data_IF_503662502285
#
_entry.id   IF_503662502285
#
_cell.length_a   1.000
_cell.length_b   1.000
_cell.length_c   1.000
_cell.angle_alpha   90.00
_cell.angle_beta   90.00
_cell.angle_gamma   90.00
#
_symmetry.space_group_name_H-M   'P 1'
#
loop_
_entity.id
_entity.type
_entity.pdbx_description
1 polymer ?
#
# COMPACT_ATOMS: atom_id res chain seq x y z
N UNK A 1 -3.95 5.48 29.99
CA UNK A 1 -4.94 5.23 29.47
C UNK A 1 -3.43 4.43 28.03
N UNK A 2 -2.81 3.46 27.73
CA UNK A 2 -1.49 3.18 27.05
C UNK A 2 -1.77 4.02 25.35
N UNK A 3 -2.99 4.10 24.88
CA UNK A 3 -2.92 4.25 23.44
C UNK A 3 -3.45 6.03 23.44
N UNK A 4 -3.06 6.50 24.48
CA UNK A 4 -2.69 8.09 24.20
C UNK A 4 -1.44 8.40 24.45
N UNK A 5 -0.70 7.53 25.23
CA UNK A 5 0.67 7.28 25.95
C UNK A 5 1.59 7.13 24.18
N UNK A 6 1.05 6.21 23.64
CA UNK A 6 1.44 6.50 21.82
C UNK A 6 1.17 7.41 21.21
N UNK A 7 0.01 7.81 21.55
CA UNK A 7 -0.49 8.99 20.60
C UNK A 7 0.29 10.32 21.34
N UNK A 8 0.57 10.22 22.25
CA UNK A 8 1.69 11.47 22.83
C UNK A 8 2.66 11.38 22.01
N UNK A 9 3.86 10.21 21.52
CA UNK A 9 4.61 10.33 21.11
C UNK A 9 4.41 10.44 19.48
N UNK A 10 3.62 10.37 19.04
CA UNK A 10 3.44 10.32 17.60
C UNK A 10 3.18 11.82 17.38
N UNK A 11 2.33 12.55 18.32
CA UNK A 11 1.71 14.21 18.18
C UNK A 11 2.61 14.80 18.60
N UNK A 12 3.46 14.64 19.70
CA UNK A 12 4.82 15.62 19.58
C UNK A 12 5.78 15.21 18.87
N UNK A 13 5.99 13.96 18.02
CA UNK A 13 7.08 14.38 16.87
C UNK A 13 6.20 14.70 16.15
N UNK A 14 5.37 14.63 15.43
CA UNK A 14 4.80 15.43 14.35
C UNK A 14 4.59 17.18 14.71
N UNK A 15 4.86 17.32 15.70
CA UNK A 15 5.16 18.70 15.94
C UNK A 15 6.51 19.39 16.13
N UNK A 16 7.27 18.55 16.56
CA UNK A 16 8.64 18.82 16.68
C UNK A 16 9.27 18.96 14.95
N UNK A 17 8.72 18.42 14.42
CA UNK A 17 8.70 18.02 12.70
C UNK A 17 8.50 19.38 11.93
N UNK A 18 7.10 19.91 12.41
CA UNK A 18 6.43 21.27 11.64
C UNK A 18 7.71 22.52 12.41
N UNK A 19 8.21 21.96 13.77
CA UNK A 19 9.00 23.15 14.29
C UNK A 19 10.28 23.37 13.46
N UNK A 20 10.91 22.22 13.41
CA UNK A 20 12.03 21.75 12.33
C UNK A 20 12.08 22.51 10.96
N UNK A 21 10.85 22.23 9.82
CA UNK A 21 10.59 22.41 8.66
C UNK A 21 10.56 24.11 8.77
N UNK A 22 9.76 25.02 9.66
CA UNK A 22 9.13 26.23 9.96
C UNK A 22 11.17 26.90 9.90
N UNK A 23 12.57 26.22 10.57
CA UNK A 23 13.44 27.04 10.80
C UNK A 23 13.91 26.62 9.12
N UNK A 24 13.70 25.49 8.84
CA UNK A 24 13.93 25.36 7.70
C UNK A 24 13.98 26.28 6.33
N UNK A 25 12.48 26.57 6.65
CA UNK A 25 11.79 27.76 5.66
C UNK A 25 12.59 28.98 6.06
N UNK A 26 12.54 29.46 7.10
CA UNK A 26 12.99 30.61 7.71
C UNK A 26 14.43 31.30 7.29
N UNK A 27 15.23 30.11 7.17
CA UNK A 27 16.80 30.06 6.76
C UNK A 27 16.94 29.84 5.60
N UNK A 28 15.96 29.91 4.68
CA UNK A 28 16.26 29.67 3.03
C UNK A 28 16.32 28.44 2.64
N UNK A 29 16.65 27.16 3.48
CA UNK A 29 16.60 25.76 2.86
C UNK A 29 15.36 24.85 2.24
N UNK A 30 14.47 25.48 2.85
CA UNK A 30 13.35 25.19 2.07
C UNK A 30 12.41 26.26 1.25
N UNK A 31 11.68 25.99 0.13
CA UNK A 31 10.49 27.15 0.54
C UNK A 31 9.47 26.79 1.23
N UNK A 32 8.57 27.94 2.12
CA UNK A 32 7.10 27.92 2.43
C UNK A 32 6.20 27.14 1.62
N UNK A 33 6.44 27.32 0.30
CA UNK A 33 5.17 25.89 -0.32
C UNK A 33 5.80 24.69 -0.32
N UNK A 34 7.10 24.09 0.11
CA UNK A 34 7.67 22.96 0.37
C UNK A 34 7.34 22.17 1.75
N UNK A 35 7.06 23.51 2.72
CA UNK A 35 6.74 23.69 3.59
C UNK A 35 5.30 23.10 4.17
N UNK A 36 4.64 23.80 3.15
CA UNK A 36 3.42 23.39 3.26
C UNK A 36 2.50 22.21 2.63
N UNK A 37 3.20 21.59 1.96
CA UNK A 37 3.28 20.44 1.22
C UNK A 37 3.44 19.90 2.21
N UNK A 38 4.56 19.40 2.81
CA UNK A 38 5.18 18.89 3.70
C UNK A 38 3.96 18.43 4.36
N UNK A 39 3.42 19.86 5.51
CA UNK A 39 2.36 19.67 6.95
C UNK A 39 1.53 19.20 5.46
N UNK A 40 1.15 19.38 4.75
CA UNK A 40 -0.45 18.55 4.14
C UNK A 40 -0.22 17.13 4.08
N UNK A 41 1.22 16.64 4.03
CA UNK A 41 1.15 14.87 3.61
C UNK A 41 1.09 14.23 5.14
N UNK A 42 1.85 14.96 6.10
CA UNK A 42 1.88 14.93 7.68
C UNK A 42 0.35 14.89 8.35
N UNK A 43 -0.92 15.79 8.48
CA UNK A 43 -2.02 15.68 8.24
C UNK A 43 -2.66 14.79 7.51
N UNK A 44 -2.31 14.85 6.36
CA UNK A 44 -3.26 13.54 5.96
C UNK A 44 -3.08 11.99 6.67
N UNK A 45 -1.67 11.72 6.71
CA UNK A 45 -1.35 10.42 7.71
C UNK A 45 -1.81 10.43 9.09
N UNK A 46 -1.86 11.91 9.32
CA UNK A 46 -2.82 11.68 10.99
C UNK A 46 -4.10 11.43 10.68
N UNK A 47 -4.78 12.16 9.83
CA UNK A 47 -5.89 11.38 9.44
C UNK A 47 -6.47 10.01 9.40
N UNK A 48 -5.36 9.23 8.72
CA UNK A 48 -5.54 8.56 7.84
C UNK A 48 -5.66 7.19 9.05
N UNK A 49 -4.41 7.93 10.18
CA UNK A 49 -4.48 6.99 11.57
C UNK A 49 -5.34 6.91 12.25
N UNK A 50 -5.88 8.20 12.65
CA UNK A 50 -7.28 8.20 13.16
C UNK A 50 -8.57 7.60 12.43
N UNK A 51 -8.73 7.78 11.32
CA UNK A 51 -9.69 7.03 10.69
C UNK A 51 -9.49 5.50 10.93
N UNK A 52 -8.53 4.78 10.41
CA UNK A 52 -7.83 3.75 10.82
C UNK A 52 -8.64 2.67 11.73
N UNK A 53 -8.06 3.82 13.21
CA UNK A 53 -8.03 3.49 14.81
C UNK A 53 -9.91 3.62 15.25
N UNK A 54 -10.45 4.34 14.23
CA UNK A 54 -11.87 4.23 14.69
C UNK A 54 -13.08 3.27 14.41
N UNK A 55 -12.42 2.21 12.98
CA UNK A 55 -12.96 1.73 12.26
C UNK A 55 -12.61 0.37 12.94
N UNK A 56 -11.20 0.45 13.38
CA UNK A 56 -10.62 -0.88 14.17
C UNK A 56 -10.32 -1.12 15.59
N UNK A 57 -10.54 0.01 16.54
CA UNK A 57 -10.62 -0.47 17.58
C UNK A 57 -11.70 -0.55 18.26
N UNK A 58 -12.02 -1.35 18.95
CA UNK A 58 -13.20 -2.25 20.23
C UNK A 58 -13.50 -1.46 21.20
N UNK A 59 -13.10 0.14 21.42
CA UNK A 59 -13.99 0.83 21.77
C UNK A 59 -15.13 1.61 20.76
N UNK A 60 -14.83 1.73 19.54
CA UNK A 60 -16.03 2.60 19.01
C UNK A 60 -16.63 1.46 17.93
N UNK A 61 -17.75 2.38 17.57
CA UNK A 61 -19.10 1.20 17.58
C UNK A 61 -18.97 0.66 16.08
N UNK A 62 -18.20 0.93 15.13
CA UNK A 62 -18.00 -0.16 13.88
C UNK A 62 -17.67 -1.67 14.20
N UNK A 63 -16.49 -1.71 15.07
CA UNK A 63 -15.82 -2.76 15.70
C UNK A 63 -16.78 -3.58 16.80
N UNK A 64 -17.66 -2.86 17.76
CA UNK A 64 -18.58 -3.58 18.46
C UNK A 64 -20.12 -3.66 17.72
N UNK A 65 -20.39 -3.06 16.37
CA UNK A 65 -21.38 -4.18 15.75
C UNK A 65 -20.85 -5.00 14.75
N UNK A 66 -20.08 -5.13 14.58
CA UNK A 66 -19.21 -6.39 14.24
C UNK A 66 -19.60 -7.44 14.98
N UNK A 67 -19.01 -7.23 16.53
CA UNK A 67 -18.86 -8.20 17.92
C UNK A 67 -20.48 -8.68 17.59
N UNK A 68 -21.39 -7.57 18.02
CA UNK A 68 -22.76 -8.22 17.79
C UNK A 68 -23.26 -8.80 16.51
N UNK A 69 -23.00 -8.64 15.79
CA UNK A 69 -23.50 -9.45 14.73
C UNK A 69 -23.07 -10.90 14.81
N UNK A 70 -21.90 -11.10 15.04
CA UNK A 70 -21.34 -12.70 15.56
C UNK A 70 -22.56 -13.47 16.17
N UNK A 71 -23.00 -12.83 17.42
CA UNK A 71 -24.27 -13.47 17.70
C UNK A 71 -25.61 -14.07 17.17
N UNK A 72 -25.69 -13.55 15.81
CA UNK A 72 -26.34 -14.07 14.78
C UNK A 72 -25.50 -14.85 13.98
N UNK A 73 -24.46 -15.53 14.38
CA UNK A 73 -23.60 -16.31 13.59
C UNK A 73 -22.45 -15.91 13.03
N UNK A 74 -21.50 -16.82 11.85
CA UNK A 74 -20.49 -16.25 11.30
C UNK A 74 -20.73 -15.52 10.21
N UNK A 75 -21.51 -16.09 9.56
CA UNK A 75 -22.17 -15.12 7.92
C UNK A 75 -22.45 -13.70 8.38
N UNK A 76 -22.95 -13.61 9.09
CA UNK A 76 -23.31 -11.92 9.57
C UNK A 76 -22.31 -10.99 9.82
N UNK A 77 -21.11 -11.79 10.63
CA UNK A 77 -20.01 -11.35 11.24
C UNK A 77 -19.45 -11.01 10.00
N UNK A 78 -18.82 -11.65 9.40
CA UNK A 78 -18.29 -11.40 7.93
C UNK A 78 -18.68 -10.26 6.87
N UNK A 79 -19.85 -10.69 6.98
CA UNK A 79 -20.85 -9.54 5.85
C UNK A 79 -20.52 -8.10 6.58
N UNK A 80 -20.56 -8.12 8.36
CA UNK A 80 -20.70 -6.70 8.63
C UNK A 80 -18.96 -6.49 8.93
N UNK A 81 -18.12 -7.01 8.59
CA UNK A 81 -16.78 -6.73 8.73
C UNK A 81 -16.44 -6.42 6.94
N UNK A 82 -16.84 -6.80 6.28
CA UNK A 82 -16.56 -6.60 4.50
C UNK A 82 -17.03 -5.34 4.04
N UNK A 83 -18.65 -5.16 4.77
CA UNK A 83 -18.97 -3.47 5.07
C UNK A 83 -18.48 -2.74 5.39
N UNK A 84 -17.85 -2.60 6.38
CA UNK A 84 -17.16 -1.71 7.55
C UNK A 84 -15.46 -1.95 7.09
N UNK A 85 -15.17 -2.47 6.41
CA UNK A 85 -13.73 -2.35 5.08
C UNK A 85 -13.94 -1.75 4.25
N UNK A 86 -14.73 -1.68 3.54
CA UNK A 86 -15.63 -1.24 2.53
C UNK A 86 -16.03 0.49 2.58
N UNK A 87 -16.17 0.79 3.58
CA UNK A 87 -16.99 2.03 4.26
C UNK A 87 -15.56 2.86 4.54
N UNK A 88 -14.43 2.11 5.53
CA UNK A 88 -13.55 2.72 5.98
C UNK A 88 -12.48 3.45 4.94
N UNK A 89 -12.68 2.42 3.62
CA UNK A 89 -11.61 3.21 2.36
C UNK A 89 -11.67 4.57 1.86
N UNK A 90 -13.63 4.96 2.61
CA UNK A 90 -13.61 6.22 2.24
C UNK A 90 -12.77 7.71 2.67
N UNK A 91 -12.41 7.62 3.92
CA UNK A 91 -11.91 8.69 4.75
C UNK A 91 -10.29 8.91 3.96
N UNK A 92 -9.61 7.78 4.08
CA UNK A 92 -8.54 7.58 3.37
C UNK A 92 -8.55 8.24 1.96
N UNK A 93 -8.84 7.59 1.26
CA UNK A 93 -8.79 8.19 -0.49
C UNK A 93 -9.58 10.13 -0.55
N UNK A 94 -10.64 10.25 0.35
CA UNK A 94 -10.77 11.71 0.58
C UNK A 94 -9.45 12.31 0.85
N UNK A 95 -9.28 11.83 2.09
CA UNK A 95 -7.78 12.47 2.82
C UNK A 95 -6.47 12.79 1.86
N UNK A 96 -6.26 11.58 0.58
CA UNK A 96 -4.99 11.52 -0.37
C UNK A 96 -5.79 12.49 -1.34
N UNK A 97 -6.70 12.68 -1.97
CA UNK A 97 -7.77 13.73 -2.87
C UNK A 97 -7.35 15.07 -2.34
N UNK A 98 -7.76 15.68 -1.27
CA UNK A 98 -7.11 16.90 -0.79
C UNK A 98 -5.86 16.97 -0.36
N UNK A 99 -5.39 15.74 0.26
CA UNK A 99 -3.70 15.84 0.61
C UNK A 99 -2.68 15.97 -0.80
N UNK A 100 -3.22 15.75 -2.04
CA UNK A 100 -2.76 15.68 -3.26
C UNK A 100 -3.07 17.17 -3.74
N UNK A 101 -4.38 17.58 -3.81
CA UNK A 101 -4.57 19.50 -3.86
C UNK A 101 -3.92 20.24 -2.95
N UNK A 102 -3.83 19.85 -2.10
CA UNK A 102 -3.05 21.07 -1.09
C UNK A 102 -1.72 20.87 -1.47
N UNK A 103 -0.77 20.21 -1.62
CA UNK A 103 0.18 19.80 -1.43
C UNK A 103 0.69 20.31 -3.07
N UNK A 104 0.03 20.36 -3.86
CA UNK A 104 0.33 20.52 -5.57
C UNK A 104 0.32 21.92 -5.50
N UNK A 105 -0.88 22.83 -4.87
CA UNK A 105 -1.51 23.84 -4.50
C UNK A 105 -0.37 25.10 -4.18
N UNK A 106 0.39 24.21 -2.60
CA UNK A 106 1.51 24.78 -1.46
C UNK A 106 2.76 25.16 -2.60
N UNK A 107 2.88 24.09 -3.60
CA UNK A 107 4.38 24.02 -3.93
C UNK A 107 4.10 24.99 -5.45
N UNK A 108 3.22 25.89 -5.55
CA UNK A 108 2.90 26.62 -6.64
C UNK A 108 2.46 25.72 -8.07
N UNK A 109 2.49 24.66 -7.76
CA UNK A 109 1.46 23.72 -9.03
C UNK A 109 0.18 24.58 -9.98
N UNK A 110 -0.77 25.43 -9.46
CA UNK A 110 -1.34 26.15 -9.78
C UNK A 110 -0.84 27.66 -10.53
N UNK A 111 0.07 28.41 -10.32
CA UNK A 111 0.50 29.34 -10.53
C UNK A 111 1.79 29.59 -11.44
N UNK A 112 2.90 28.27 -11.18
CA UNK A 112 3.99 28.23 -11.38
C UNK A 112 4.74 27.40 -12.41
N UNK A 113 3.70 25.87 -12.60
CA UNK A 113 3.59 25.27 -13.23
C UNK A 113 3.89 23.65 -12.68
N UNK A 114 2.73 22.74 -13.41
CA UNK A 114 2.92 21.34 -13.57
C UNK A 114 4.02 20.86 -12.44
N UNK A 115 4.93 21.20 -12.65
CA UNK A 115 6.78 20.49 -12.33
C UNK A 115 6.63 20.36 -11.17
N UNK A 116 6.43 22.02 -10.14
CA UNK A 116 6.46 22.54 -8.95
C UNK A 116 5.29 21.87 -8.47
N UNK A 117 4.12 21.55 -8.66
CA UNK A 117 3.12 20.80 -7.75
C UNK A 117 3.78 19.30 -7.43
N UNK A 118 4.06 19.22 -8.65
CA UNK A 118 4.01 17.19 -8.34
C UNK A 118 5.23 17.30 -7.56
N UNK A 119 6.09 18.20 -7.41
CA UNK A 119 7.47 18.16 -6.56
C UNK A 119 6.96 18.31 -5.10
N UNK A 120 5.66 19.38 -5.07
CA UNK A 120 4.94 19.90 -3.67
C UNK A 120 4.53 17.98 -3.03
N UNK A 121 3.88 17.12 -3.99
CA UNK A 121 3.79 15.93 -3.50
C UNK A 121 4.27 15.08 -3.31
N UNK A 122 5.78 15.08 -4.09
CA UNK A 122 6.84 14.43 -3.47
C UNK A 122 7.21 14.34 -2.11
N UNK A 123 7.08 15.75 -1.59
CA UNK A 123 7.60 16.33 -0.32
C UNK A 123 6.21 16.15 0.63
N UNK A 124 5.05 15.98 -0.09
CA UNK A 124 3.78 15.49 1.05
C UNK A 124 4.18 13.84 1.50
N UNK A 125 4.59 13.20 0.03
CA UNK A 125 4.76 12.01 0.66
C UNK A 125 5.94 11.24 1.82
N UNK A 126 6.88 12.56 1.98
CA UNK A 126 7.96 12.83 3.02
C UNK A 126 7.71 12.82 4.23
N UNK A 127 6.54 14.05 4.44
CA UNK A 127 6.16 14.40 5.15
C UNK A 127 5.19 13.48 5.61
N UNK A 128 4.27 13.15 4.77
CA UNK A 128 3.42 11.85 5.58
C UNK A 128 4.85 10.63 6.31
N UNK A 129 5.81 10.24 5.80
CA UNK A 129 6.31 9.29 6.44
C UNK A 129 7.79 9.85 7.26
N UNK A 130 7.30 11.18 7.74
CA UNK A 130 8.61 11.84 8.77
C UNK A 130 8.75 11.81 10.06
N UNK A 131 7.71 11.21 10.28
CA UNK A 131 7.03 10.14 12.11
C UNK A 131 7.15 8.52 11.72
N UNK A 132 8.21 8.55 10.85
CA UNK A 132 8.31 6.63 10.70
C UNK A 132 8.91 6.46 11.78
N UNK A 133 10.07 6.88 12.44
CA UNK A 133 10.35 6.37 13.49
C UNK A 133 9.17 6.10 14.40
N UNK A 134 8.78 6.70 15.40
CA UNK A 134 7.98 6.82 16.17
C UNK A 134 6.88 5.48 15.70
N UNK A 135 5.92 5.22 14.59
CA UNK A 135 5.21 4.96 14.02
C UNK A 135 5.65 3.24 13.63
N UNK A 136 6.78 3.69 13.29
CA UNK A 136 7.51 1.87 13.36
C UNK A 136 7.73 1.35 14.31
N UNK A 137 8.29 2.15 15.75
CA UNK A 137 8.50 1.43 16.69
C UNK A 137 6.94 1.38 17.62
N UNK A 138 5.62 1.66 17.28
CA UNK A 138 4.35 1.74 17.94
C UNK A 138 3.78 0.65 16.72
N UNK A 139 4.30 0.23 15.89
CA UNK A 139 3.55 -0.97 14.97
C UNK A 139 4.60 -2.68 15.32
N UNK A 140 5.70 -1.99 15.44
CA UNK A 140 6.78 -3.17 16.50
C UNK A 140 6.08 -3.44 17.72
N UNK A 141 5.74 -2.63 18.25
CA UNK A 141 5.32 -3.38 19.62
C UNK A 141 4.26 -4.38 19.55
N UNK A 142 2.84 -4.64 18.76
CA UNK A 142 1.98 -4.98 18.40
C UNK A 142 2.68 -6.64 18.58
N UNK A 143 3.64 -6.69 17.71
CA UNK A 143 4.39 -8.31 17.79
C UNK A 143 5.22 -9.01 18.83
N UNK A 144 5.57 -7.48 19.51
CA UNK A 144 6.14 -8.07 20.67
C UNK A 144 5.29 -8.48 21.94
N UNK A 145 4.08 -7.39 22.01
CA UNK A 145 3.36 -7.67 22.99
C UNK A 145 2.30 -9.58 22.57
N UNK A 146 2.05 -9.61 21.31
CA UNK A 146 1.52 -11.09 20.93
C UNK A 146 2.55 -12.11 21.53
N UNK A 147 3.76 -12.24 21.12
CA UNK A 147 5.05 -12.77 21.61
C UNK A 147 4.68 -13.28 23.12
N UNK A 148 4.34 -12.24 23.82
CA UNK A 148 4.43 -11.96 25.24
C UNK A 148 3.78 -12.75 25.54
N UNK A 149 2.19 -12.60 25.16
CA UNK A 149 1.23 -13.26 26.10
C UNK A 149 1.09 -15.08 25.02
N UNK A 150 1.76 -15.26 24.19
CA UNK A 150 1.74 -16.64 23.55
C UNK A 150 2.87 -17.49 24.70
N UNK A 151 3.85 -16.67 24.80
CA UNK A 151 4.62 -17.15 26.37
C UNK A 151 4.37 -17.39 27.70
N UNK A 152 3.47 -16.50 28.19
CA UNK A 152 2.74 -16.62 29.48
C UNK A 152 1.64 -17.70 29.06
N UNK A 153 1.18 -17.76 28.52
CA UNK A 153 0.56 -18.93 28.00
C UNK A 153 0.86 -20.73 27.94
N UNK A 154 2.42 -20.71 27.05
CA UNK A 154 2.61 -21.57 26.93
C UNK A 154 3.75 -21.76 28.50
N UNK A 155 4.29 -21.10 28.88
CA UNK A 155 4.77 -21.41 30.84
C UNK A 155 3.86 -21.28 31.41
N UNK A 156 3.01 -21.24 31.28
CA UNK A 156 1.66 -21.49 32.39
C UNK A 156 1.66 -20.22 33.56
N UNK A 157 2.22 -19.17 32.77
CA UNK A 157 2.09 -18.07 33.70
C UNK A 157 0.75 -17.58 34.78
N UNK A 158 0.71 -16.74 35.54
CA UNK A 158 -0.74 -16.78 36.56
C UNK A 158 -1.45 -15.73 35.78
N UNK A 159 -2.47 -16.10 35.78
CA UNK A 159 -3.57 -15.46 34.89
C UNK A 159 -3.88 -13.81 34.89
N UNK A 160 -3.40 -13.58 35.95
CA UNK A 160 -2.70 -11.69 35.64
C UNK A 160 -1.98 -11.29 35.10
N UNK A 161 -0.65 -11.79 34.27
CA UNK A 161 -0.05 -11.75 33.25
C UNK A 161 -0.76 -12.06 31.94
N UNK A 162 -1.23 -12.78 31.74
CA UNK A 162 -2.32 -13.04 30.99
C UNK A 162 -3.27 -11.79 30.42
N UNK A 163 -4.03 -11.42 31.41
CA UNK A 163 -5.24 -10.40 31.16
C UNK A 163 -3.92 -8.74 30.87
N UNK A 164 -2.61 -8.92 31.56
CA UNK A 164 -2.02 -7.78 30.90
C UNK A 164 -1.24 -8.05 29.90
N UNK A 165 -0.74 -9.13 29.02
CA UNK A 165 -0.69 -9.13 27.67
C UNK A 165 -1.80 -9.14 26.58
N UNK A 166 -2.96 -9.67 26.99
CA UNK A 166 -4.57 -9.21 26.01
C UNK A 166 -4.20 -8.05 26.26
N UNK A 167 -4.00 -7.07 27.30
CA UNK A 167 -4.42 -5.73 26.90
C UNK A 167 -3.63 -4.77 26.27
N UNK A 168 -2.08 -5.01 25.97
CA UNK A 168 -1.10 -4.98 25.12
C UNK A 168 -1.15 -5.16 23.92
N UNK A 169 -1.63 -6.52 23.52
CA UNK A 169 -1.90 -7.07 22.43
C UNK A 169 -2.83 -6.65 21.64
N UNK A 170 -4.37 -6.49 22.24
CA UNK A 170 -5.07 -5.61 21.56
C UNK A 170 -4.81 -3.79 21.33
N UNK A 171 -4.14 -3.56 22.15
CA UNK A 171 -3.75 -1.84 21.75
C UNK A 171 -2.37 -2.58 20.60
N UNK A 172 -1.56 -3.26 20.23
CA UNK A 172 -1.27 -3.05 19.16
C UNK A 172 -1.83 -3.73 17.85
N UNK A 173 -2.64 -4.39 18.14
CA UNK A 173 -3.88 -4.85 16.94
C UNK A 173 -3.54 -3.62 16.19
N UNK A 174 -4.49 -2.50 17.16
CA UNK A 174 -4.98 -1.36 16.83
C UNK A 174 -3.44 -0.32 16.07
N UNK A 175 -2.46 -0.65 16.83
CA UNK A 175 -1.65 0.51 16.10
C UNK A 175 -0.89 -0.28 14.67
N UNK A 176 -0.95 -1.73 15.30
CA UNK A 176 -0.28 -2.68 13.66
C UNK A 176 -1.23 -2.04 12.64
N UNK A 177 -2.95 -2.04 12.76
CA UNK A 177 -3.72 -1.33 11.94
C UNK A 177 -3.77 0.02 11.43
N UNK A 178 -2.84 1.03 12.40
CA UNK A 178 -2.93 2.41 11.97
C UNK A 178 -1.30 2.15 11.19
N UNK A 179 -0.39 1.76 11.98
CA UNK A 179 0.81 1.75 11.31
C UNK A 179 0.65 1.31 9.58
N UNK A 180 0.30 0.04 9.30
CA UNK A 180 -0.40 -0.19 8.31
C UNK A 180 -1.35 0.91 7.26
N UNK A 181 -2.18 1.79 8.20
CA UNK A 181 -3.12 2.79 7.38
C UNK A 181 -2.11 4.19 6.92
N UNK A 182 -0.67 4.33 7.43
CA UNK A 182 -0.02 5.31 7.51
C UNK A 182 0.96 4.57 6.35
N UNK A 183 1.68 3.30 6.27
CA UNK A 183 2.10 2.61 5.34
C UNK A 183 1.52 2.82 3.86
N UNK A 184 0.57 2.28 3.57
CA UNK A 184 -0.71 2.67 2.75
C UNK A 184 -0.99 3.70 1.98
N UNK A 185 -1.29 4.97 3.04
CA UNK A 185 -1.36 6.63 2.38
C UNK A 185 0.09 6.94 2.11
N UNK A 186 1.18 6.59 2.44
CA UNK A 186 2.27 7.04 1.66
C UNK A 186 2.83 6.75 0.45
N UNK A 187 2.62 5.52 0.62
CA UNK A 187 2.12 4.77 -1.21
C UNK A 187 1.67 5.10 -1.80
N UNK A 188 0.50 5.97 -1.89
CA UNK A 188 -0.22 6.67 -2.25
C UNK A 188 0.21 8.13 -3.41
N UNK A 189 0.84 8.64 -2.18
CA UNK A 189 1.35 10.01 -2.18
C UNK A 189 2.92 9.60 -2.98
N UNK A 190 3.68 8.55 -2.51
CA UNK A 190 5.13 7.90 -3.39
C UNK A 190 4.74 7.72 -4.36
N UNK A 191 3.45 7.04 -4.67
CA UNK A 191 3.10 6.50 -6.18
C UNK A 191 3.11 7.80 -7.25
N UNK A 192 2.49 8.55 -7.02
CA UNK A 192 2.26 10.24 -7.60
C UNK A 192 3.55 10.55 -7.93
N UNK A 193 4.76 10.47 -7.07
CA UNK A 193 6.05 10.92 -7.22
C UNK A 193 6.66 10.30 -8.08
N UNK A 194 7.12 8.72 -8.11
CA UNK A 194 7.53 8.01 -8.58
C UNK A 194 6.85 7.67 -10.09
N UNK A 195 5.38 8.27 -10.49
CA UNK A 195 4.78 8.64 -11.60
C UNK A 195 5.84 9.70 -12.56
N UNK A 196 5.84 10.47 -11.56
CA UNK A 196 6.78 11.97 -12.28
C UNK A 196 8.13 11.46 -12.72
N UNK A 197 9.13 10.60 -11.45
CA UNK A 197 10.27 9.99 -11.72
C UNK A 197 10.25 8.68 -13.24
N UNK A 198 9.44 8.59 -13.53
CA UNK A 198 9.26 7.39 -14.52
C UNK A 198 8.70 8.44 -15.92
N UNK A 199 9.02 9.75 -15.83
CA UNK A 199 8.70 10.75 -16.91
C UNK A 199 10.03 11.65 -17.32
N UNK A 200 10.16 11.97 -16.02
CA UNK A 200 12.16 11.34 -15.72
C UNK A 200 12.77 10.90 -16.37
N UNK A 201 13.03 9.32 -16.35
CA UNK A 201 13.39 8.93 -16.83
C UNK A 201 13.36 8.30 -18.26
N UNK A 202 12.21 8.29 -18.75
CA UNK A 202 11.78 8.21 -19.97
C UNK A 202 12.24 9.85 -20.96
N UNK A 203 12.10 10.56 -20.57
CA UNK A 203 12.71 12.21 -21.04
C UNK A 203 14.69 11.79 -20.95
N UNK A 204 15.06 10.91 -20.30
CA UNK A 204 16.10 11.05 -19.61
C UNK A 204 16.70 9.96 -21.22
N UNK A 205 16.25 9.26 -21.25
CA UNK A 205 16.36 7.65 -22.10
C UNK A 205 16.04 8.47 -24.00
N UNK A 206 14.99 9.26 -24.04
CA UNK A 206 15.03 9.65 -25.02
C UNK A 206 15.96 10.85 -25.41
N UNK A 207 16.76 11.38 -24.79
CA UNK A 207 17.75 12.25 -24.46
C UNK A 207 19.15 11.72 -25.29
N UNK A 208 19.08 10.48 -24.54
CA UNK A 208 20.32 9.77 -24.83
C UNK A 208 20.16 8.67 -26.29
N UNK A 209 18.90 8.30 -26.61
CA UNK A 209 19.04 7.80 -28.20
C UNK A 209 18.79 9.16 -29.11
N UNK A 210 18.40 10.13 -28.60
CA UNK A 210 18.56 11.52 -29.63
C UNK A 210 19.90 11.69 -30.15
N UNK A 211 20.62 11.56 -28.91
CA UNK A 211 22.37 11.54 -29.11
C UNK A 211 22.63 10.62 -30.60
N UNK A 212 22.52 9.69 -29.35
CA UNK A 212 23.14 8.52 -30.50
C UNK A 212 22.36 7.87 -31.84
N UNK A 213 21.11 8.87 -32.58
CA UNK A 213 20.41 8.97 -33.78
C UNK A 213 21.42 9.73 -34.83
N UNK A 214 21.38 9.26 -36.13
CA UNK A 214 21.96 9.71 -36.64
C UNK A 214 21.86 10.90 -37.51
N UNK A 215 20.18 11.33 -37.32
CA UNK A 215 19.37 12.36 -37.19
C UNK A 215 19.56 13.59 -36.23
N UNK A 216 19.82 13.15 -35.08
CA UNK A 216 20.35 14.12 -33.97
C UNK A 216 19.10 14.43 -33.32
N UNK A 217 17.98 13.64 -33.40
CA UNK A 217 16.47 13.59 -32.77
C UNK A 217 16.00 12.15 -32.43
N UNK A 218 15.11 12.17 -31.62
CA UNK A 218 14.33 10.63 -31.25
C UNK A 218 12.55 11.06 -31.87
N UNK A 219 12.20 10.84 -32.63
CA UNK A 219 10.88 11.13 -32.52
C UNK A 219 10.09 10.02 -31.87
N UNK A 220 8.68 10.94 -31.45
CA UNK A 220 7.67 9.86 -30.52
C UNK A 220 7.08 10.54 -30.92
N UNK A 221 6.21 10.02 -32.09
CA UNK A 221 4.53 10.45 -32.57
C UNK A 221 4.88 11.73 -33.43
N UNK A 222 4.07 12.39 -33.30
CA UNK A 222 4.33 13.71 -33.90
C UNK A 222 5.55 14.81 -33.63
N UNK A 223 6.18 14.36 -31.99
CA UNK A 223 7.20 14.89 -31.58
C UNK A 223 8.55 14.47 -31.83
N UNK A 224 9.38 15.82 -32.06
CA UNK A 224 11.02 15.35 -32.29
C UNK A 224 11.31 15.96 -31.56
N UNK A 225 12.40 15.00 -30.49
CA UNK A 225 13.39 15.62 -29.12
C UNK A 225 14.88 15.52 -29.59
N UNK A 226 15.33 16.61 -29.56
CA UNK A 226 16.59 16.78 -30.10
C UNK A 226 17.66 17.06 -29.18
N UNK A 227 18.96 16.60 -29.74
CA UNK A 227 19.89 16.87 -28.11
C UNK A 227 20.54 18.44 -28.28
N UNK A 228 20.71 18.60 -29.32
CA UNK A 228 20.71 20.45 -29.71
C UNK A 228 20.36 20.19 -31.31
N UNK A 229 19.41 21.73 -31.07
CA UNK A 229 18.77 22.21 -32.10
C UNK A 229 19.18 22.62 -33.76
N UNK A 230 19.66 22.13 -34.52
CA UNK A 230 20.20 22.24 -35.70
C UNK A 230 20.13 23.23 -36.21
N UNK A 231 20.61 24.51 -36.95
CA UNK A 231 20.40 25.66 -37.25
C UNK A 231 19.60 25.88 -38.49
N UNK A 232 19.06 26.92 -38.36
CA UNK A 232 17.54 27.05 -39.07
C UNK A 232 16.14 26.56 -38.40
N UNK A 233 16.39 25.77 -37.55
CA UNK A 233 15.09 24.84 -36.52
C UNK A 233 14.93 25.71 -35.40
N UNK A 234 13.35 25.76 -34.90
CA UNK A 234 13.31 26.81 -34.14
C UNK A 234 12.36 25.73 -33.14
N UNK A 235 12.89 26.22 -31.61
CA UNK A 235 12.33 24.75 -30.79
C UNK A 235 10.50 25.56 -30.86
N UNK A 236 9.26 24.64 -31.02
CA UNK A 236 8.29 24.71 -31.45
C UNK A 236 7.27 23.28 -29.85
N UNK A 237 6.64 22.98 -29.76
CA UNK A 237 5.75 22.24 -29.12
C UNK A 237 5.85 20.82 -29.68
N UNK A 238 6.45 20.66 -31.01
CA UNK A 238 6.76 19.12 -31.88
C UNK A 238 8.10 19.42 -32.19
N UNK A 239 9.12 20.34 -32.15
CA UNK A 239 10.77 20.09 -31.95
C UNK A 239 11.28 21.00 -31.08
N UNK A 240 11.64 19.94 -30.36
CA UNK A 240 11.72 20.54 -28.81
C UNK A 240 12.95 19.89 -28.20
N UNK A 241 13.98 20.23 -27.51
CA UNK A 241 15.19 20.35 -26.82
C UNK A 241 15.02 19.32 -25.47
N UNK A 242 15.59 17.99 -26.02
CA UNK A 242 15.22 17.04 -25.31
C UNK A 242 15.71 17.34 -23.42
N UNK A 243 16.49 18.21 -22.84
CA UNK A 243 16.89 18.20 -21.74
C UNK A 243 15.55 19.85 -21.18
N UNK A 244 15.63 20.67 -22.24
CA UNK A 244 14.29 21.69 -21.65
C UNK A 244 12.75 20.68 -21.45
N UNK A 245 12.51 19.98 -22.29
CA UNK A 245 11.17 19.03 -22.26
C UNK A 245 10.30 19.08 -21.12
N UNK A 246 9.48 19.56 -21.10
CA UNK A 246 8.60 19.61 -19.86
C UNK A 246 7.75 18.33 -20.34
N UNK A 247 6.63 18.22 -19.03
CA UNK A 247 5.72 17.05 -19.44
C UNK A 247 4.63 17.45 -20.77
N UNK A 248 4.05 18.40 -20.76
CA UNK A 248 2.88 18.44 -21.64
C UNK A 248 3.99 18.17 -22.61
N UNK A 249 5.05 18.02 -22.98
CA UNK A 249 5.33 17.65 -24.68
C UNK A 249 5.38 16.10 -24.88
N UNK A 250 5.99 15.42 -23.61
CA UNK A 250 5.52 14.08 -23.34
C UNK A 250 4.32 13.34 -23.43
N UNK A 251 3.25 14.16 -22.94
CA UNK A 251 1.67 14.25 -22.70
C UNK A 251 1.52 14.22 -24.12
N UNK A 252 2.29 15.25 -25.18
CA UNK A 252 1.26 15.03 -26.30
C UNK A 252 2.05 14.13 -27.28
N UNK A 253 3.88 13.65 -26.82
CA UNK A 253 4.37 12.99 -27.87
C UNK A 253 3.65 11.08 -27.51
N UNK A 254 3.34 10.82 -26.39
CA UNK A 254 2.96 9.30 -26.07
C UNK A 254 0.91 9.49 -26.19
N UNK A 255 0.60 11.10 -26.22
CA UNK A 255 -0.90 10.70 -26.22
C UNK A 255 -1.28 10.73 -24.48
N UNK A 256 -1.00 11.22 -23.67
CA UNK A 256 -1.70 10.70 -22.57
C UNK A 256 -2.96 10.63 -21.92
N UNK A 257 -3.82 10.86 -22.92
CA UNK A 257 -5.34 11.43 -23.16
C UNK A 257 -5.98 9.88 -22.21
N UNK A 258 -7.17 10.28 -21.56
CA UNK A 258 -7.86 9.03 -21.20
C UNK A 258 -9.04 8.53 -22.54
N UNK A 259 -8.72 9.26 -23.14
CA UNK A 259 -8.99 8.73 -25.29
C UNK A 259 -8.48 7.56 -25.53
N UNK A 260 -7.43 7.89 -25.60
CA UNK A 260 -5.98 7.16 -26.04
C UNK A 260 -6.46 5.40 -25.22
N UNK A 261 -6.54 4.60 -26.09
CA UNK A 261 -6.99 3.62 -25.79
C UNK A 261 -6.04 2.70 -24.95
N UNK A 262 -4.74 3.15 -25.37
CA UNK A 262 -3.43 2.49 -24.77
C UNK A 262 -3.84 2.40 -23.20
N UNK A 263 -3.66 4.45 -22.99
CA UNK A 263 -4.04 4.13 -21.28
C UNK A 263 -5.05 3.85 -21.01
N UNK A 264 -5.94 3.24 -21.56
CA UNK A 264 -7.37 2.81 -21.08
C UNK A 264 -7.04 1.51 -20.38
N UNK A 265 -6.21 0.70 -21.49
CA UNK A 265 -6.06 0.16 -21.35
C UNK A 265 -5.20 -0.77 -20.09
N UNK A 266 -4.16 0.18 -20.24
CA UNK A 266 -3.18 -0.04 -19.21
C UNK A 266 -4.06 0.45 -17.79
N UNK A 267 -5.08 1.51 -17.68
CA UNK A 267 -5.83 1.44 -16.36
C UNK A 267 -6.40 0.23 -15.77
N UNK A 268 -6.93 -0.35 -16.84
CA UNK A 268 -7.97 -2.08 -16.40
C UNK A 268 -7.08 -2.70 -16.01
N UNK A 269 -5.55 -2.76 -16.89
CA UNK A 269 -4.76 -3.76 -16.52
C UNK A 269 -4.21 -3.03 -14.95
N UNK A 270 -3.94 -2.04 -14.49
CA UNK A 270 -3.40 -1.71 -13.06
C UNK A 270 -4.70 -2.16 -11.93
N UNK A 271 -6.02 -1.76 -12.38
CA UNK A 271 -6.90 -2.47 -11.33
C UNK A 271 -6.69 -3.79 -11.46
N UNK A 272 -6.77 -4.85 -12.79
CA UNK A 272 -6.65 -6.05 -12.53
C UNK A 272 -6.21 -7.04 -11.79
N UNK A 273 -4.93 -6.48 -11.97
CA UNK A 273 -3.40 -6.69 -11.20
C UNK A 273 -3.72 -6.65 -9.32
N UNK A 274 -4.11 -5.87 -8.74
CA UNK A 274 -4.33 -5.50 -7.60
C UNK A 274 -5.49 -6.35 -7.02
N UNK A 275 -6.42 -6.70 -7.63
CA UNK A 275 -7.23 -8.14 -7.57
C UNK A 275 -6.31 -9.10 -7.76
N UNK A 276 -6.06 -9.23 -8.68
CA UNK A 276 -5.49 -11.24 -8.95
C UNK A 276 -4.23 -11.15 -7.87
N UNK A 277 -3.64 -9.96 -7.64
CA UNK A 277 -2.64 -10.25 -7.12
C UNK A 277 -3.22 -10.92 -5.43
N UNK A 278 -4.07 -9.83 -4.61
CA UNK A 278 -4.98 -10.59 -3.23
C UNK A 278 -5.19 -11.75 -3.56
N UNK A 279 -6.23 -11.69 -4.35
CA UNK A 279 -7.13 -13.29 -4.70
C UNK A 279 -5.75 -14.70 -4.42
N UNK A 280 -4.49 -14.28 -5.15
CA UNK A 280 -3.47 -15.16 -5.20
C UNK A 280 -2.87 -15.20 -3.91
N UNK A 281 -2.87 -14.23 -2.90
CA UNK A 281 -1.97 -14.03 -1.66
C UNK A 281 -2.80 -14.74 -0.60
N UNK A 282 -4.04 -14.35 -1.01
CA UNK A 282 -5.25 -15.21 0.13
C UNK A 282 -5.34 -16.43 -0.33
N UNK A 283 -5.60 -16.94 -1.20
CA UNK A 283 -5.10 -18.49 -1.77
C UNK A 283 -4.35 -19.37 -1.08
N UNK A 284 -3.07 -18.70 -1.48
CA UNK A 284 -1.98 -18.94 -1.14
C UNK A 284 -2.13 -19.45 0.51
N UNK A 285 -2.31 -18.52 1.67
CA UNK A 285 -2.27 -18.34 2.74
C UNK A 285 -3.47 -19.87 3.21
N UNK A 286 -4.92 -19.53 2.56
CA UNK A 286 -6.20 -20.50 2.68
C UNK A 286 -5.30 -22.14 2.55
N UNK A 287 -4.44 -22.44 1.71
CA UNK A 287 -3.95 -24.00 1.06
C UNK A 287 -3.07 -23.93 2.22
N UNK A 288 -2.01 -23.12 2.54
CA UNK A 288 -0.76 -23.60 4.14
C UNK A 288 -1.87 -23.70 4.65
N UNK A 289 -2.99 -22.97 5.48
CA UNK A 289 -3.42 -22.79 6.98
C UNK A 289 -4.75 -24.62 6.76
N UNK A 290 -5.17 -24.43 5.44
CA UNK A 290 -5.63 -25.95 5.15
C UNK A 290 -4.73 -27.44 6.09
N UNK A 291 -3.66 -27.14 5.29
CA UNK A 291 -2.52 -28.37 5.88
C UNK A 291 -1.99 -28.34 6.96
N UNK A 292 -2.26 -27.27 7.68
CA UNK A 292 -1.72 -26.80 8.99
C UNK A 292 -3.05 -27.27 9.86
N UNK A 293 -3.69 -26.77 9.44
CA UNK A 293 -5.33 -27.85 10.17
C UNK A 293 -5.38 -28.85 10.21
N UNK A 294 -5.00 -29.97 8.73
CA UNK A 294 -5.06 -31.07 9.00
C UNK A 294 -3.77 -31.92 9.31
N UNK A 295 -2.80 -31.19 9.94
CA UNK A 295 -1.85 -31.81 10.25
C UNK A 295 -1.91 -31.77 11.93
N UNK A 296 -2.55 -30.47 12.31
CA UNK A 296 -2.71 -30.49 14.04
C UNK A 296 -4.13 -31.30 14.21
N UNK A 297 -4.66 -31.51 13.38
CA UNK A 297 -6.22 -32.45 13.42
C UNK A 297 -5.40 -34.19 13.65
N UNK A 298 -4.76 -34.26 12.65
CA UNK A 298 -3.08 -36.45 12.86
C UNK A 298 -2.98 -35.85 14.00
N UNK A 299 -1.76 -34.87 14.74
CA UNK A 299 -1.26 -34.95 15.44
C UNK A 299 -2.07 -35.39 16.99
N UNK A 300 -3.53 -34.40 17.04
CA UNK A 300 -4.42 -34.87 18.15
C UNK A 300 -5.31 -36.10 18.37
N UNK A 301 -5.59 -36.48 16.86
CA UNK A 301 -5.85 -38.15 16.58
C UNK A 301 -5.07 -39.19 17.15
N UNK A 302 -3.83 -39.05 16.57
CA UNK A 302 -2.53 -40.38 16.52
C UNK A 302 -2.08 -40.40 18.08
N UNK A 303 -1.84 -39.37 18.48
CA UNK A 303 -1.48 -38.96 19.49
C UNK A 303 -2.21 -38.16 20.87
N UNK A 304 -2.95 -39.08 21.25
CA UNK A 304 -3.87 -38.79 22.10
C UNK A 304 -3.34 -38.22 23.65
N UNK A 305 -2.36 -38.20 23.81
CA UNK A 305 -1.73 -37.67 25.29
C UNK A 305 -0.97 -36.41 24.65
N UNK A 306 -1.03 -35.78 23.52
CA UNK A 306 -0.94 -34.11 23.49
C UNK A 306 -2.04 -33.58 24.40
N UNK A 307 -3.70 -34.13 24.03
CA UNK A 307 -4.30 -33.14 24.62
C UNK A 307 -4.72 -34.14 26.27
N UNK A 308 -4.29 -34.86 26.75
CA UNK A 308 -4.35 -34.73 27.98
C UNK A 308 -2.94 -34.21 28.62
N UNK A 309 -2.27 -33.14 27.51
CA UNK A 309 -0.96 -32.60 28.32
C UNK A 309 0.18 -33.33 28.59
N UNK A 310 0.22 -34.76 28.53
CA UNK A 310 1.49 -35.60 28.69
C UNK A 310 2.39 -35.93 27.90
N UNK A 311 1.60 -35.49 26.41
CA UNK A 311 3.20 -35.77 25.48
C UNK A 311 3.15 -34.23 25.01
N UNK A 312 4.09 -34.21 24.36
CA UNK A 312 4.78 -32.79 23.55
C UNK A 312 4.51 -33.04 22.01
N UNK A 313 3.56 -31.97 21.54
CA UNK A 313 3.29 -32.16 19.95
C UNK A 313 4.54 -31.84 18.82
N UNK A 314 4.59 -32.46 17.78
CA UNK A 314 5.82 -32.11 17.17
C UNK A 314 5.78 -30.69 16.28
N UNK A 315 5.83 -29.89 17.25
CA UNK A 315 5.94 -28.46 16.65
C UNK A 315 7.06 -28.31 14.92
N UNK A 316 8.06 -28.88 15.00
CA UNK A 316 8.93 -29.10 13.88
C UNK A 316 7.92 -29.00 12.27
N UNK A 317 6.97 -30.28 12.47
CA UNK A 317 6.31 -30.56 11.24
C UNK A 317 5.55 -29.21 10.69
N UNK A 318 5.06 -28.72 11.53
CA UNK A 318 3.72 -27.30 11.88
C UNK A 318 4.90 -25.86 11.30
N UNK A 319 5.69 -26.12 11.74
CA UNK A 319 6.95 -24.83 11.12
C UNK A 319 7.33 -25.45 9.55
N UNK A 320 7.70 -26.77 9.44
CA UNK A 320 8.26 -26.79 8.02
C UNK A 320 6.92 -26.76 7.06
N UNK A 321 5.79 -27.00 7.08
CA UNK A 321 4.43 -26.77 6.75
C UNK A 321 4.65 -25.24 6.11
N UNK A 322 4.38 -24.29 7.06
CA UNK A 322 4.36 -23.30 6.66
C UNK A 322 5.33 -22.40 5.82
N UNK A 323 6.72 -22.94 6.38
CA UNK A 323 8.24 -22.42 5.63
C UNK A 323 7.96 -22.96 4.04
N UNK A 324 7.32 -24.51 4.13
CA UNK A 324 7.67 -24.66 2.40
C UNK A 324 6.31 -24.05 1.64
N UNK A 325 5.65 -23.92 2.07
CA UNK A 325 4.21 -23.10 2.23
C UNK A 325 4.55 -21.74 1.60
N UNK A 326 5.19 -20.74 2.22
CA UNK A 326 5.42 -19.74 2.07
C UNK A 326 6.34 -19.31 1.20
N UNK A 327 7.39 -19.99 1.05
CA UNK A 327 8.29 -20.35 0.13
C UNK A 327 7.96 -20.33 -1.29
N UNK A 328 7.51 -21.35 -1.55
CA UNK A 328 6.48 -21.50 -2.77
C UNK A 328 5.69 -21.10 -3.64
N UNK A 329 4.85 -20.44 -2.28
CA UNK A 329 3.32 -19.81 -2.91
C UNK A 329 3.51 -18.18 -3.08
N UNK A 330 5.00 -17.68 -2.53
CA UNK A 330 5.31 -16.35 -3.06
C UNK A 330 6.17 -16.16 -4.36
N UNK A 331 6.54 -16.49 -4.62
CA UNK A 331 6.93 -16.76 -6.20
C UNK A 331 5.78 -16.35 -6.96
N UNK A 332 5.35 -16.76 -7.56
CA UNK A 332 4.28 -16.35 -8.63
C UNK A 332 3.47 -15.23 -8.30
N UNK A 333 3.00 -14.77 -7.68
CA UNK A 333 2.70 -13.20 -6.75
C UNK A 333 3.50 -11.62 -7.33
N UNK A 334 5.17 -12.82 -6.78
CA UNK A 334 6.27 -11.85 -7.57
C UNK A 334 6.70 -11.06 -8.72
N UNK A 335 6.66 -12.72 -9.36
CA UNK A 335 7.00 -12.29 -10.32
C UNK A 335 5.78 -11.90 -11.46
N UNK A 336 4.55 -11.76 -10.81
CA UNK A 336 3.61 -11.26 -11.58
C UNK A 336 3.85 -9.26 -10.98
N UNK A 337 4.20 -8.91 -10.24
CA UNK A 337 4.52 -7.56 -10.15
C UNK A 337 5.72 -6.97 -10.83
N UNK A 338 6.86 -7.60 -11.06
CA UNK A 338 8.22 -7.72 -11.87
C UNK A 338 7.61 -7.86 -13.44
N UNK A 339 6.72 -8.56 -13.97
CA UNK A 339 6.59 -8.86 -15.58
C UNK A 339 5.48 -7.96 -15.76
N UNK A 340 4.28 -7.70 -15.10
CA UNK A 340 3.37 -6.89 -15.77
C UNK A 340 3.66 -5.89 -16.43
N UNK A 341 4.43 -4.65 -15.48
CA UNK A 341 4.97 -3.41 -15.90
C UNK A 341 6.16 -3.09 -17.49
N UNK A 342 6.68 -4.40 -16.87
CA UNK A 342 7.81 -4.59 -18.53
C UNK A 342 6.91 -5.13 -19.28
N UNK A 343 6.15 -6.27 -19.71
CA UNK A 343 5.04 -6.30 -20.59
C UNK A 343 4.31 -5.21 -21.35
N UNK A 344 3.63 -4.70 -20.16
CA UNK A 344 2.90 -3.57 -20.82
C UNK A 344 3.19 -2.80 -21.56
N UNK A 345 5.03 -2.27 -20.84
CA UNK A 345 5.25 -1.36 -21.27
C UNK A 345 6.28 -1.27 -22.49
N UNK A 346 6.50 -3.25 -23.01
CA UNK A 346 6.71 -3.33 -24.63
C UNK A 346 5.34 -3.50 -25.22
N UNK A 347 4.34 -4.11 -25.04
CA UNK A 347 3.34 -4.01 -25.55
C UNK A 347 2.56 -2.85 -26.45
N UNK A 348 1.98 -1.76 -24.57
CA UNK A 348 1.70 -0.73 -24.88
C UNK A 348 2.13 0.75 -24.41
N UNK A 349 3.44 0.61 -24.52
CA UNK A 349 4.20 1.70 -24.74
C UNK A 349 4.25 2.60 -23.20
N UNK A 350 4.73 3.78 -23.23
CA UNK A 350 4.83 4.45 -22.23
C UNK A 350 3.25 4.92 -21.54
N UNK A 351 2.34 5.19 -22.34
CA UNK A 351 1.05 5.44 -22.67
C UNK A 351 0.51 4.58 -21.56
N UNK A 352 0.41 3.29 -21.72
CA UNK A 352 0.12 1.62 -21.25
C UNK A 352 0.68 1.80 -19.66
N UNK A 353 1.61 1.98 -19.54
CA UNK A 353 2.55 2.10 -18.55
C UNK A 353 1.78 2.95 -17.52
N UNK A 354 1.93 4.15 -17.82
CA UNK A 354 1.26 5.55 -16.85
C UNK A 354 -0.45 5.33 -17.05
N UNK A 355 -0.95 4.79 -17.17
CA UNK A 355 -2.62 4.22 -17.33
C UNK A 355 -2.26 2.36 -16.20
N UNK A 356 -1.81 1.99 -16.01
CA UNK A 356 -1.13 0.47 -15.38
C UNK A 356 -0.78 1.02 -13.98
N UNK A 357 -0.14 2.10 -13.78
CA UNK A 357 0.39 2.96 -12.64
C UNK A 357 -0.67 3.59 -12.33
N UNK A 358 -1.21 4.48 -12.73
CA UNK A 358 -2.84 5.15 -11.94
C UNK A 358 -3.75 3.77 -11.99
N UNK A 359 -4.37 3.00 -12.39
CA UNK A 359 -5.07 2.16 -12.46
C UNK A 359 -4.71 1.39 -11.17
N UNK A 360 -3.60 0.59 -10.92
CA UNK A 360 -3.18 -0.02 -9.98
C UNK A 360 -2.95 0.66 -9.09
N UNK A 361 -2.61 2.37 -8.55
CA UNK A 361 -2.66 3.03 -7.66
C UNK A 361 -3.83 3.17 -6.99
N UNK A 362 -5.16 3.42 -8.11
CA UNK A 362 -6.61 3.94 -7.51
C UNK A 362 -7.13 2.99 -6.82
N UNK A 363 -7.23 1.63 -7.49
CA UNK A 363 -7.57 0.66 -7.27
C UNK A 363 -6.71 -0.39 -5.80
N UNK A 364 -5.95 -0.08 -6.16
CA UNK A 364 -4.80 -0.83 -4.87
C UNK A 364 -4.90 -0.30 -3.66
N UNK A 365 -4.84 0.98 -3.67
CA UNK A 365 -5.14 2.05 -2.50
C UNK A 365 -6.29 1.83 -1.83
N UNK A 366 -7.30 1.99 -2.34
CA UNK A 366 -8.80 1.67 -1.97
C UNK A 366 -8.73 0.20 -1.60
N UNK A 367 -8.07 -0.77 -2.36
CA UNK A 367 -8.24 -1.99 -1.75
C UNK A 367 -7.48 -2.70 -0.30
N UNK A 368 -6.35 -2.33 -0.72
CA UNK A 368 -5.46 -1.99 0.77
C UNK A 368 -5.85 -1.44 2.04
N UNK A 369 -6.86 -0.72 2.11
CA UNK A 369 -7.18 0.24 3.27
C UNK A 369 -8.61 -0.90 3.43
N UNK A 370 -9.59 -1.38 2.84
CA UNK A 370 -10.35 -1.91 2.78
C UNK A 370 -9.69 -3.86 3.45
N UNK A 371 -9.16 -4.05 2.92
CA UNK A 371 -8.38 -5.33 3.53
C UNK A 371 -8.01 -5.29 4.98
N UNK A 372 -7.62 -3.90 5.01
CA UNK A 372 -6.50 -4.44 6.19
C UNK A 372 -7.19 -3.95 7.63
N UNK A 373 -8.18 -2.83 7.19
CA UNK A 373 -9.24 -2.26 8.08
C UNK A 373 -10.29 -3.42 8.79
N UNK A 374 -11.39 -4.42 7.38
CA UNK A 374 -11.84 -5.34 7.48
C UNK A 374 -10.99 -6.58 8.42
N UNK A 375 -9.85 -7.06 8.26
CA UNK A 375 -9.17 -7.79 9.16
C UNK A 375 -9.09 -7.18 10.68
N UNK A 376 -8.32 -6.23 10.82
CA UNK A 376 -8.18 -5.49 11.92
C UNK A 376 -9.81 -5.11 12.55
N UNK A 377 -10.89 -5.07 12.43
CA UNK A 377 -12.09 -4.87 12.32
C UNK A 377 -12.63 -6.34 13.25
N UNK A 378 -12.46 -7.42 12.47
CA UNK A 378 -12.69 -8.71 12.84
C UNK A 378 -12.39 -9.37 14.07
N UNK A 379 -10.95 -9.12 13.79
CA UNK A 379 -9.89 -9.39 14.92
C UNK A 379 -9.86 -8.71 16.45
N UNK A 380 -10.43 -7.39 16.22
CA UNK A 380 -10.96 -6.62 17.50
C UNK A 380 -12.38 -6.97 17.56
N UNK A 381 -12.91 -7.35 16.86
CA UNK A 381 -14.35 -7.58 17.33
C UNK A 381 -14.44 -9.57 18.24
N UNK A 382 -13.67 -9.94 17.80
CA UNK A 382 -13.18 -11.04 19.00
C UNK A 382 -12.69 -10.97 19.76
N UNK A 383 -11.31 -9.87 20.04
CA UNK A 383 -11.14 -9.53 21.34
C UNK A 383 -12.03 -9.04 22.21
N UNK A 384 -13.50 -8.23 21.77
CA UNK A 384 -14.57 -7.46 22.42
C UNK A 384 -15.12 -8.51 23.22
N UNK A 385 -15.47 -9.44 22.26
CA UNK A 385 -16.49 -10.95 23.03
C UNK A 385 -15.03 -11.73 23.79
N UNK A 386 -14.36 -11.72 23.89
CA UNK A 386 -13.29 -11.90 24.79
C UNK A 386 -13.02 -11.17 26.33
N UNK A 387 -12.94 -9.92 26.14
CA UNK A 387 -13.67 -8.97 27.25
C UNK A 387 -14.62 -9.42 27.75
N UNK A 388 -15.38 -10.75 27.76
CA UNK A 388 -17.03 -11.12 28.46
C UNK A 388 -18.17 -10.66 27.99
N UNK A 389 -18.40 -9.50 26.85
CA UNK A 389 -19.07 -9.10 26.23
C UNK A 389 -19.75 -10.51 25.24
N UNK A 390 -21.04 -10.44 24.91
CA UNK A 390 -21.68 -11.41 24.31
C UNK A 390 -21.59 -13.00 24.85
N UNK A 391 -21.15 -13.11 26.09
CA UNK A 391 -21.25 -14.08 26.71
C UNK A 391 -19.56 -15.04 26.82
N UNK A 392 -18.89 -14.01 26.38
CA UNK A 392 -17.26 -14.38 26.28
C UNK A 392 -16.48 -15.50 25.44
N UNK A 393 -15.14 -15.72 26.14
CA UNK A 393 -14.73 -16.83 25.16
C UNK A 393 -15.33 -18.32 25.18
N UNK A 394 -15.46 -18.98 24.42
CA UNK A 394 -16.31 -20.23 24.60
C UNK A 394 -17.44 -20.13 23.88
N UNK A 395 -18.15 -19.42 24.03
CA UNK A 395 -19.62 -18.86 23.59
C UNK A 395 -19.83 -18.93 22.00
N UNK A 396 -20.90 -19.38 21.54
CA UNK A 396 -21.29 -19.14 20.36
C UNK A 396 -20.72 -17.79 19.46
N UNK A 397 -21.34 -16.93 20.10
CA UNK A 397 -20.94 -15.66 19.74
C UNK A 397 -18.93 -15.20 19.24
N UNK A 398 -18.28 -15.78 20.42
CA UNK A 398 -17.10 -16.12 20.22
C UNK A 398 -16.43 -17.08 19.04
N UNK A 399 -16.69 -18.27 18.94
CA UNK A 399 -16.38 -19.12 17.97
C UNK A 399 -16.57 -18.40 16.56
N UNK A 400 -17.64 -17.90 16.53
CA UNK A 400 -18.41 -17.15 14.75
C UNK A 400 -17.12 -15.97 14.96
N UNK A 401 -16.79 -15.24 15.91
CA UNK A 401 -15.84 -14.03 15.91
C UNK A 401 -14.36 -14.61 15.20
N UNK A 402 -14.13 -15.84 15.94
CA UNK A 402 -12.90 -16.84 15.86
C UNK A 402 -12.58 -17.04 14.11
N UNK A 403 -13.88 -17.43 13.89
CA UNK A 403 -13.82 -17.57 12.18
C UNK A 403 -13.69 -15.86 11.09
N UNK A 404 -14.75 -14.80 11.69
CA UNK A 404 -14.80 -13.83 11.60
C UNK A 404 -13.05 -13.30 11.17
N UNK A 405 -12.20 -13.58 12.53
CA UNK A 405 -10.78 -12.98 12.59
C UNK A 405 -10.41 -14.17 11.32
N UNK A 406 -9.79 -15.11 11.16
CA UNK A 406 -9.74 -16.00 11.40
C UNK A 406 -10.00 -15.97 8.67
N UNK A 407 -10.70 -14.97 8.64
CA UNK A 407 -11.16 -14.87 7.48
C UNK A 407 -10.21 -13.64 7.25
N UNK A 408 -10.46 -12.79 8.27
CA UNK A 408 -9.79 -10.99 8.08
C UNK A 408 -7.76 -11.25 8.31
N UNK A 409 -7.32 -12.73 8.60
CA UNK A 409 -5.71 -12.94 9.11
C UNK A 409 -4.95 -12.50 7.65
N UNK A 410 -5.27 -13.52 6.15
CA UNK A 410 -4.95 -13.14 5.18
C UNK A 410 -5.24 -11.92 4.62
N UNK A 411 -6.16 -11.09 4.81
CA UNK A 411 -6.59 -9.76 4.60
C UNK A 411 -6.04 -8.73 5.07
N UNK A 412 -5.60 -8.58 6.35
CA UNK A 412 -4.58 -7.83 7.01
C UNK A 412 -3.18 -8.31 6.79
N UNK A 413 -3.04 -9.16 7.11
CA UNK A 413 -1.36 -9.78 7.60
C UNK A 413 -0.52 -10.46 6.04
N UNK A 414 -1.45 -10.63 5.06
CA UNK A 414 -0.60 -10.77 3.47
C UNK A 414 -1.09 -10.16 2.56
N UNK A 415 -2.31 -9.76 2.24
CA UNK A 415 -3.04 -9.65 1.03
C UNK A 415 -3.13 -7.72 1.21
N UNK A 416 -3.47 -7.37 2.10
CA UNK A 416 -3.50 -5.65 2.38
C UNK A 416 -2.41 -4.98 2.60
N UNK A 417 -1.18 -5.32 3.61
CA UNK A 417 0.07 -5.16 3.64
C UNK A 417 0.81 -5.01 1.83
N UNK A 418 0.99 -6.09 1.73
CA UNK A 418 1.86 -6.72 0.41
C UNK A 418 1.15 -5.78 -1.33
N UNK A 419 -0.28 -5.35 -1.05
CA UNK A 419 -0.33 -4.38 -2.00
C UNK A 419 0.19 -2.83 -2.10
N UNK A 420 0.55 -2.26 -0.97
CA UNK A 420 1.40 -1.15 -0.82
C UNK A 420 2.98 -1.47 -1.20
N UNK A 421 3.34 -2.51 -1.08
CA UNK A 421 4.39 -3.45 -2.04
C UNK A 421 4.37 -3.09 -3.36
N UNK A 422 3.41 -3.68 -3.85
CA UNK A 422 3.42 -4.04 -5.28
C UNK A 422 3.04 -2.74 -5.86
N UNK A 423 2.54 -1.59 -5.35
CA UNK A 423 2.42 -0.52 -6.02
C UNK A 423 3.55 0.02 -6.29
N UNK A 424 4.72 0.48 -4.88
CA UNK A 424 6.05 0.61 -5.11
C UNK A 424 7.01 0.06 -6.16
N UNK A 425 6.88 -1.07 -6.06
CA UNK A 425 7.58 -2.15 -6.60
C UNK A 425 7.18 -2.19 -8.13
N UNK A 426 5.78 -1.91 -8.74
CA UNK A 426 5.60 -1.74 -9.95
C UNK A 426 6.24 -0.47 -10.23
N UNK A 427 5.80 0.27 -10.05
CA UNK A 427 6.56 1.78 -10.09
C UNK A 427 7.84 1.66 -10.42
N UNK A 428 8.84 1.21 -9.66
CA UNK A 428 10.00 1.27 -9.26
C UNK A 428 10.85 0.02 -10.91
N UNK A 429 10.02 -0.65 -10.93
CA UNK A 429 10.36 -1.57 -12.40
C UNK A 429 10.59 -1.14 -13.75
N UNK A 430 8.79 0.15 -13.72
CA UNK A 430 8.32 0.97 -14.75
C UNK A 430 10.10 1.96 -15.03
N UNK A 431 10.19 2.49 -13.53
CA UNK A 431 11.27 3.43 -14.03
C UNK A 431 12.70 2.69 -14.55
N UNK A 432 13.02 1.62 -14.14
CA UNK A 432 14.09 1.04 -14.37
C UNK A 432 14.29 0.42 -16.13
N UNK A 433 13.08 -0.09 -16.48
CA UNK A 433 12.72 -0.44 -17.77
C UNK A 433 12.44 0.84 -18.53
N UNK A 434 12.13 1.67 -18.35
CA UNK A 434 11.69 3.04 -19.30
C UNK A 434 12.74 3.11 -20.52
N UNK A 435 13.95 3.06 -20.22
CA UNK A 435 14.85 2.87 -21.72
C UNK A 435 14.58 2.07 -22.26
N UNK A 436 14.33 0.28 -22.29
CA UNK A 436 13.60 -0.24 -22.89
C UNK A 436 12.57 0.10 -23.64
N UNK A 437 11.56 0.17 -22.88
CA UNK A 437 10.32 0.30 -23.00
C UNK A 437 10.66 1.68 -24.56
N UNK A 438 11.34 2.71 -23.79
CA UNK A 438 11.11 3.63 -25.22
C UNK A 438 11.87 3.64 -26.33
N UNK A 439 13.03 2.38 -26.17
CA UNK A 439 13.43 2.04 -27.37
C UNK A 439 12.68 1.12 -28.29
N UNK A 440 11.95 0.15 -27.51
CA UNK A 440 11.77 -1.41 -28.14
C UNK A 440 10.13 -1.03 -28.54
N UNK A 441 9.38 -0.90 -27.68
CA UNK A 441 7.72 -0.31 -28.15
C UNK A 441 7.44 -0.21 -29.35
N UNK A 442 7.84 1.10 -29.44
CA UNK A 442 7.93 1.38 -31.33
C UNK A 442 7.63 0.56 -32.34
N UNK A 443 8.85 -0.14 -31.99
CA UNK A 443 8.96 -1.40 -32.89
C UNK A 443 7.78 -2.60 -32.93
N UNK A 444 7.91 -3.05 -31.32
CA UNK A 444 6.75 -3.83 -31.16
C UNK A 444 5.32 -3.27 -31.43
N UNK A 445 5.43 -2.29 -31.30
CA UNK A 445 3.79 -1.97 -31.45
C UNK A 445 3.45 -1.16 -33.41
N UNK A 446 4.74 -1.32 -34.34
CA UNK A 446 4.39 -0.88 -35.52
C UNK A 446 4.17 -2.45 -35.78
N UNK A 447 4.84 -3.61 -35.41
CA UNK A 447 4.50 -5.39 -35.71
C UNK A 447 3.13 -5.50 -35.27
N UNK A 448 2.57 -5.15 -34.04
CA UNK A 448 1.82 -5.19 -33.84
C UNK A 448 0.28 -4.64 -34.47
N UNK A 449 0.65 -3.28 -35.42
CA UNK A 449 -0.08 -2.09 -36.40
C UNK A 449 -1.10 -1.42 -35.31
N UNK A 450 -0.61 -1.18 -33.93
CA UNK A 450 -0.72 -0.18 -33.00
C UNK A 450 -0.34 1.27 -33.70
N UNK A 451 0.54 1.46 -34.04
CA UNK A 451 1.70 2.83 -34.40
C UNK A 451 1.73 2.16 -36.18
N UNK A 452 1.65 3.54 -36.72
CA UNK A 452 2.44 3.67 -38.27
C UNK A 452 3.35 4.02 -38.58
#
# INVERSE_FOLDING_TARGET
NLLVSLNIGVWGSSFMIIAALAVLAYINLITWGIFGAVIAGLVAGLIIGQSTEYYTADEYAPTQSIAKQHTMGPATGILDGMSTGMLSAGIPVITIVIGIIVAYASAGGFTQGANYGLYGIGFAAVGMLATLGITLATDAYGPIADNAGGNAEMSHLPPEVRKRTDALDMLGNTTAATGKGFAIGSAALTAMALLSAYIEEVKIWIGKYAVLSPEGYFQVGAVKFYSKLPEGVVASDFDVVSHTAQIKHFAAAYDMSLMNPLVLCGLFLGAMVAFVFCAMTIKAVGRAAGAMVEEVRRQFKEFPGIMQGTQKPDYARCVEISTKGAQSKMIVPSFLALLIPVVTGLVLGVAGVMGLLAGSLATGFSLACMLNNAGGAWDNAKKYIEKGNYGGKGSDAHKAGVIGDTVGDPFKDTAGPSLNILLKLMSMVSVVFAGVIVKLSPVIGKALGFVK
#
